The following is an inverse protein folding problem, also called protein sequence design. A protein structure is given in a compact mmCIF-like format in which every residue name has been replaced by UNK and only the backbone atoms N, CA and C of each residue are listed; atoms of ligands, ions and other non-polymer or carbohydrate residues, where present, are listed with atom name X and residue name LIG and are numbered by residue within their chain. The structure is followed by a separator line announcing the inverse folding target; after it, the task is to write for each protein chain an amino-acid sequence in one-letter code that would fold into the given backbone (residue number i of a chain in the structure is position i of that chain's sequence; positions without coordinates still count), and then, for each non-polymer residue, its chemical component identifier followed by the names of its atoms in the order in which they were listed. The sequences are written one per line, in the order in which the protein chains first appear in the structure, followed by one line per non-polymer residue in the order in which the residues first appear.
data_IF_683607604386
#
_entry.id   IF_683607604386
#
_cell.length_a   1.000
_cell.length_b   1.000
_cell.length_c   1.000
_cell.angle_alpha   90.00
_cell.angle_beta   90.00
_cell.angle_gamma   90.00
#
_symmetry.space_group_name_H-M   'P 1'
#
loop_
_entity.id
_entity.type
_entity.pdbx_description
1 polymer ?
#
# COMPACT_ATOMS: atom_id res chain seq x y z
N UNK A 1 -9.97 1.61 4.45
CA UNK A 1 -8.47 0.97 4.40
C UNK A 1 -8.72 -0.54 3.93
N UNK A 2 -9.00 -1.17 4.67
CA UNK A 2 -9.95 -2.72 4.33
C UNK A 2 -9.64 -3.37 2.66
N UNK A 3 -10.66 -2.52 2.11
CA UNK A 3 -10.58 -3.09 0.80
C UNK A 3 -9.52 -2.49 -0.19
N UNK A 4 -8.81 -1.69 0.42
CA UNK A 4 -7.60 -1.29 0.08
C UNK A 4 -6.35 -2.50 0.36
N UNK A 5 -6.22 -3.01 0.95
CA UNK A 5 -5.79 -4.30 1.95
C UNK A 5 -5.89 -5.51 1.11
N UNK A 6 -7.00 -5.83 1.04
CA UNK A 6 -7.88 -6.58 0.79
C UNK A 6 -7.30 -7.05 -1.11
N UNK A 7 -7.54 -6.28 -2.15
CA UNK A 7 -7.14 -6.11 -3.26
C UNK A 7 -5.30 -6.08 -3.46
N UNK A 8 -4.84 -5.34 -2.58
CA UNK A 8 -3.64 -5.60 -2.88
C UNK A 8 -2.77 -6.94 -2.56
N UNK A 9 -3.49 -7.00 -1.17
CA UNK A 9 -3.14 -8.78 -0.89
C UNK A 9 -3.24 -9.87 -1.95
N UNK A 10 -4.77 -9.71 -2.28
CA UNK A 10 -5.14 -10.90 -3.52
C UNK A 10 -4.17 -10.45 -4.87
N UNK A 11 -3.58 -9.00 -5.14
CA UNK A 11 -2.96 -8.88 -6.10
C UNK A 11 -1.25 -9.40 -6.31
N UNK A 12 -1.29 -9.75 -5.23
CA UNK A 12 0.56 -10.13 -4.63
C UNK A 12 0.41 -11.78 -4.23
N UNK A 13 -0.83 -12.10 -4.21
CA UNK A 13 -0.92 -13.45 -3.78
C UNK A 13 -0.73 -13.48 -1.88
N UNK A 14 -0.77 -12.62 -1.01
CA UNK A 14 -0.78 -12.39 0.03
C UNK A 14 -1.60 -12.67 0.72
N UNK A 15 -2.23 -12.43 2.25
CA UNK A 15 -3.02 -12.83 3.46
C UNK A 15 -2.66 -10.69 3.68
N UNK A 16 -3.81 -10.33 4.52
CA UNK A 16 -3.88 -9.32 4.51
C UNK A 16 -2.94 -9.28 5.81
N UNK A 17 -3.12 -10.07 6.60
CA UNK A 17 -2.41 -10.70 7.77
C UNK A 17 -0.86 -10.68 7.78
N UNK A 18 -0.26 -10.81 6.50
CA UNK A 18 1.25 -10.50 5.67
C UNK A 18 1.64 -9.06 5.76
N UNK A 19 0.26 -8.14 5.23
CA UNK A 19 0.37 -6.74 5.28
C UNK A 19 0.65 -5.74 6.42
N UNK A 20 0.10 -6.67 7.30
CA UNK A 20 0.06 -6.23 8.67
C UNK A 20 1.28 -6.40 9.85
N UNK A 21 1.83 -7.70 8.87
CA UNK A 21 2.80 -7.86 9.76
C UNK A 21 4.06 -7.56 10.13
N UNK A 22 5.24 -7.58 10.49
CA UNK A 22 6.16 -6.63 11.03
C UNK A 22 7.47 -7.56 9.75
N UNK A 23 7.19 -8.30 8.98
CA UNK A 23 8.52 -8.86 7.92
C UNK A 23 8.65 -7.59 7.08
N UNK A 24 10.03 -7.49 7.09
CA UNK A 24 10.74 -6.64 5.77
C UNK A 24 11.33 -7.11 4.59
N UNK A 25 10.70 -8.73 4.90
CA UNK A 25 11.12 -9.10 3.10
C UNK A 25 10.58 -8.37 2.33
N UNK A 26 11.22 -8.19 0.80
CA UNK A 26 10.53 -7.71 -0.22
C UNK A 26 9.43 -8.07 -0.63
N UNK A 27 9.04 -9.07 -0.98
CA UNK A 27 7.72 -9.58 -1.54
C UNK A 27 6.38 -9.53 -0.31
N UNK A 28 6.39 -8.88 0.79
CA UNK A 28 5.68 -8.32 1.77
C UNK A 28 5.90 -6.90 1.72
N UNK A 29 7.28 -5.97 2.08
CA UNK A 29 7.10 -4.78 2.01
C UNK A 29 6.99 -3.99 0.70
N UNK A 30 6.99 -4.56 -0.28
CA UNK A 30 6.62 -3.70 -1.59
C UNK A 30 5.26 -3.56 -1.12
N UNK A 31 4.73 -4.77 -1.36
CA UNK A 31 2.88 -4.87 -1.63
C UNK A 31 2.02 -3.97 -0.39
N UNK A 32 3.02 -4.26 0.62
CA UNK A 32 2.57 -3.04 1.98
C UNK A 32 2.99 -1.86 1.61
N UNK A 33 3.89 -1.31 0.94
CA UNK A 33 4.14 0.57 0.86
C UNK A 33 3.07 0.73 -0.02
N UNK A 34 2.78 -0.10 -1.16
CA UNK A 34 1.87 0.37 -2.29
C UNK A 34 0.09 0.66 -1.41
N UNK A 35 0.13 -0.95 -0.81
CA UNK A 35 -1.14 -0.20 -0.12
C UNK A 35 -1.35 1.11 0.89
N UNK A 36 -0.08 1.05 1.54
CA UNK A 36 0.04 2.70 2.30
C UNK A 36 -0.25 3.67 1.38
N UNK A 37 0.30 3.97 0.04
CA UNK A 37 0.25 4.84 -0.54
C UNK A 37 -1.04 5.49 -1.50
N UNK A 38 -2.01 3.65 -1.37
CA UNK A 38 -3.00 4.33 -2.15
C UNK A 38 -4.13 4.50 -1.22
N UNK A 39 -3.87 4.13 0.19
CA UNK A 39 -4.62 4.01 1.28
C UNK A 39 -4.46 5.86 1.31
N UNK A 40 -2.99 6.54 1.55
CA UNK A 40 -2.88 8.05 1.11
C UNK A 40 -3.88 8.89 0.58
N UNK A 41 -3.49 8.30 -0.92
CA UNK A 41 -4.07 8.68 -2.12
C UNK A 41 -5.48 8.80 -2.50
N UNK A 42 -6.66 7.74 -2.07
CA UNK A 42 -7.88 7.82 -1.94
C UNK A 42 -8.67 7.57 -0.51
N UNK A 43 -8.31 7.89 0.30
CA UNK A 43 -8.67 8.25 1.44
C UNK A 43 -8.23 9.29 2.02
N UNK A 44 -9.49 9.75 3.36
CA UNK A 44 -9.65 11.05 3.97
C UNK A 44 -8.45 10.54 5.41
N UNK A 45 -8.06 9.51 5.59
CA UNK A 45 -7.72 8.81 6.25
C UNK A 45 -6.08 9.61 7.25
N UNK A 46 -6.18 10.07 8.22
CA UNK A 46 -4.67 10.57 8.98
C UNK A 46 -3.38 9.28 8.75
N UNK A 47 -2.13 10.17 8.74
CA UNK A 47 -1.45 9.29 8.92
C UNK A 47 -0.85 8.02 10.23
N UNK A 48 -1.67 8.36 11.25
CA UNK A 48 -1.60 7.62 12.25
C UNK A 48 -2.69 6.37 11.98
N UNK A 49 -3.94 6.86 11.68
CA UNK A 49 -5.13 6.08 11.58
C UNK A 49 -4.61 4.94 10.31
N UNK A 50 -3.45 5.61 9.16
CA UNK A 50 -2.78 4.07 7.98
C UNK A 50 -2.23 3.64 9.02
N UNK A 51 -1.27 4.14 9.81
CA UNK A 51 -0.40 3.48 10.21
C UNK A 51 -0.74 2.10 11.07
N UNK A 52 -1.99 2.40 12.13
CA UNK A 52 -2.29 1.60 12.42
C UNK A 52 -2.77 0.40 12.53
N UNK A 53 -3.94 0.79 10.92
CA UNK A 53 -4.17 0.06 9.82
C UNK A 53 -3.00 -1.80 9.64
N UNK A 54 -2.53 -0.78 9.40
CA UNK A 54 -1.24 -1.37 8.78
C UNK A 54 -0.18 -2.33 9.91
N UNK A 55 -1.00 -2.51 11.12
CA UNK A 55 -0.57 -3.72 12.31
C UNK A 55 0.49 -2.67 13.10
N UNK A 56 -0.19 -1.30 13.63
CA UNK A 56 0.41 -0.11 14.59
C UNK A 56 1.58 0.15 14.30
N UNK A 57 1.92 0.20 12.35
CA UNK A 57 3.26 1.37 12.10
C UNK A 57 3.26 2.55 12.44
N UNK A 58 4.46 3.11 12.64
CA UNK A 58 4.18 4.72 13.27
C UNK A 58 4.27 5.45 11.54
N UNK A 59 3.51 6.43 12.07
CA UNK A 59 2.83 7.37 10.91
C UNK A 59 3.91 7.99 9.80
N UNK A 60 5.49 8.13 10.76
CA UNK A 60 6.38 8.34 9.34
C UNK A 60 6.40 7.31 8.75
N UNK A 61 6.37 5.99 9.43
CA UNK A 61 6.43 5.03 8.17
C UNK A 61 5.56 4.91 6.94
N UNK A 62 4.48 5.40 7.84
CA UNK A 62 3.29 5.92 6.46
C UNK A 62 3.82 6.65 5.15
N UNK A 63 4.82 8.00 5.82
CA UNK A 63 5.39 9.15 4.62
C UNK A 63 6.05 8.42 3.97
N UNK A 64 6.96 7.95 4.56
CA UNK A 64 7.97 7.25 3.87
C UNK A 64 7.78 6.21 2.55
N UNK A 65 6.52 5.78 3.27
CA UNK A 65 5.87 4.60 2.17
C UNK A 65 5.52 5.45 0.86
N UNK A 66 4.63 6.79 1.33
CA UNK A 66 3.93 7.59 0.32
C UNK A 66 5.26 7.95 -0.45
N UNK A 67 6.36 8.99 0.15
CA UNK A 67 7.35 9.17 -0.64
C UNK A 67 8.03 8.13 -1.68
N UNK A 68 8.45 6.97 -1.43
CA UNK A 68 8.81 6.00 -1.22
C UNK A 68 8.15 5.82 -3.42
N UNK A 69 6.98 5.28 -2.81
CA UNK A 69 6.28 5.12 -4.36
C UNK A 69 5.99 6.05 -5.22
N UNK A 70 5.58 7.32 -4.70
CA UNK A 70 5.68 8.18 -5.44
C UNK A 70 6.74 8.68 -6.54
N UNK A 71 7.82 8.56 -5.71
CA UNK A 71 9.26 8.81 -6.82
C UNK A 71 9.26 7.68 -7.49
N UNK A 72 9.22 6.52 -6.96
CA UNK A 72 9.60 5.08 -7.86
C UNK A 72 8.36 5.26 -9.51
N UNK A 73 7.10 5.79 -8.64
CA UNK A 73 6.07 6.06 -10.00
C UNK A 73 6.94 7.64 -11.05
N UNK A 74 7.83 7.53 -11.18
CA UNK A 74 8.55 8.64 -11.54
C UNK A 74 9.58 8.10 -12.86
N UNK A 75 10.05 6.79 -12.31
CA UNK A 75 10.90 6.25 -13.18
C UNK A 75 10.72 4.70 -13.37
N UNK A 76 9.75 3.94 -12.89
CA UNK A 76 9.19 2.83 -12.95
C UNK A 76 8.10 2.50 -13.31
N UNK A 77 7.98 1.84 -14.83
CA UNK A 77 7.08 1.26 -15.66
C UNK A 77 6.59 0.35 -15.22
N UNK A 78 7.09 -0.50 -14.77
CA UNK A 78 6.43 -1.60 -14.16
C UNK A 78 5.62 -1.56 -12.55
N UNK A 79 6.28 -0.34 -11.70
CA UNK A 79 5.25 0.21 -10.76
C UNK A 79 3.98 0.91 -11.22
N UNK A 80 4.29 1.45 -12.00
CA UNK A 80 3.33 1.92 -12.63
C UNK A 80 1.88 1.69 -13.42
N UNK A 81 2.25 -0.26 -14.26
CA UNK A 81 1.28 -0.91 -14.27
C UNK A 81 0.85 -1.13 -12.79
N UNK A 82 1.53 -1.60 -12.28
CA UNK A 82 0.89 -1.89 -11.06
C UNK A 82 -0.16 -1.50 -10.39
N UNK A 83 0.14 -0.13 -9.98
CA UNK A 83 -0.29 0.85 -9.12
C UNK A 83 -1.95 1.36 -10.27
N UNK A 84 -1.35 1.44 -11.62
CA UNK A 84 -2.62 1.37 -12.25
C UNK A 84 -3.29 0.51 -12.66
N UNK A 85 -3.09 -0.72 -11.98
CA UNK A 85 -3.95 -2.18 -12.32
C UNK A 85 -4.81 -2.10 -11.10
N UNK A 86 -4.25 -1.88 -9.76
CA UNK A 86 -5.08 -2.20 -8.55
C UNK A 86 -5.75 -1.01 -8.50
N UNK A 87 -5.65 -0.04 -8.85
CA UNK A 87 -6.32 1.73 -8.53
C UNK A 87 -7.80 1.22 -9.28
N UNK A 88 -7.23 0.77 -10.72
CA UNK A 88 -8.63 0.61 -11.22
C UNK A 88 -9.42 -0.62 -10.94
N UNK A 89 -9.14 -1.62 -10.39
CA UNK A 89 -10.02 -2.69 -9.26
C UNK A 89 -10.46 -1.87 -8.04
N UNK A 90 -10.09 -1.03 -7.41
CA UNK A 90 -10.85 -0.41 -6.52
C UNK A 90 -11.73 0.82 -6.94
N UNK A 91 -11.44 1.38 -8.00
CA UNK A 91 -12.37 2.01 -8.43
C UNK A 91 -13.71 1.81 -9.40
N UNK A 92 -13.54 0.40 -10.03
CA UNK A 92 -14.53 0.02 -10.31
C UNK A 92 -15.46 -1.10 -10.47
N UNK A 93 -15.54 -1.18 -8.68
CA UNK A 93 -16.66 -1.53 -8.07
C UNK A 93 -17.58 -0.71 -7.37
#
# INVERSE_FOLDING_TARGET
IDVIQDVVAGYFNLRIEDLKSQRRTRNVAYPRQIAMYLSRKLTDMSLPKIGEEFGGRDHTTVIHAYEKISDNLNTDESLQHTVNDITKKLTQN
#
